data_IF_978376954431
#
_entry.id   IF_978376954431
#
_cell.length_a   1.000
_cell.length_b   1.000
_cell.length_c   1.000
_cell.angle_alpha   90.00
_cell.angle_beta   90.00
_cell.angle_gamma   90.00
#
_symmetry.space_group_name_H-M   'P 1'
#
loop_
_entity.id
_entity.type
_entity.pdbx_description
1 polymer ?
#
# COMPACT_ATOMS: atom_id res chain seq x y z
N UNK A 1 -31.64 -33.27 24.84
CA UNK A 1 -31.03 -32.42 23.84
C UNK A 1 -30.44 -32.37 22.56
N UNK A 2 -30.67 -31.86 21.71
CA UNK A 2 -30.33 -32.86 20.38
C UNK A 2 -28.76 -32.19 20.08
N UNK A 3 -27.49 -32.76 20.07
CA UNK A 3 -26.45 -32.43 19.72
C UNK A 3 -26.23 -31.86 18.10
N UNK A 4 -25.95 -30.52 18.27
CA UNK A 4 -25.75 -29.36 16.99
C UNK A 4 -24.71 -30.12 16.33
N UNK A 5 -25.06 -30.12 15.23
CA UNK A 5 -23.86 -31.06 14.17
C UNK A 5 -22.76 -29.80 13.91
N UNK A 6 -21.74 -30.07 13.86
CA UNK A 6 -20.40 -29.15 13.39
C UNK A 6 -19.36 -29.36 13.11
N UNK A 7 -19.32 -27.89 12.01
CA UNK A 7 -18.04 -28.79 11.20
C UNK A 7 -16.80 -27.71 10.98
N UNK A 8 -16.00 -28.67 10.59
CA UNK A 8 -14.52 -27.79 11.36
C UNK A 8 -14.26 -26.69 9.93
N UNK A 9 -13.33 -25.56 10.19
CA UNK A 9 -12.80 -24.38 9.17
C UNK A 9 -12.77 -25.15 7.76
N UNK A 10 -11.95 -26.46 7.92
CA UNK A 10 -11.43 -26.39 6.53
C UNK A 10 -12.42 -27.12 5.48
N UNK A 11 -13.50 -27.83 5.93
CA UNK A 11 -14.79 -28.78 5.70
C UNK A 11 -15.57 -27.39 4.95
N UNK A 12 -15.79 -26.26 5.55
CA UNK A 12 -16.27 -25.04 5.38
C UNK A 12 -15.64 -24.63 3.96
N UNK A 13 -14.46 -24.18 4.13
CA UNK A 13 -13.48 -23.64 3.35
C UNK A 13 -13.60 -24.15 1.68
N UNK A 14 -13.33 -25.99 1.78
CA UNK A 14 -13.58 -26.95 0.99
C UNK A 14 -15.08 -26.46 -0.19
N UNK A 15 -16.00 -26.69 0.93
CA UNK A 15 -17.38 -26.69 0.61
C UNK A 15 -17.72 -25.41 -0.51
N UNK A 16 -17.24 -23.86 0.02
CA UNK A 16 -17.46 -22.64 -0.40
C UNK A 16 -16.25 -22.14 -1.46
N UNK A 17 -14.93 -23.21 -2.05
CA UNK A 17 -14.27 -23.11 -3.01
C UNK A 17 -15.00 -23.90 -4.26
N UNK A 18 -15.48 -25.01 -3.93
CA UNK A 18 -15.76 -26.07 -4.84
C UNK A 18 -17.32 -24.82 -5.35
N UNK A 19 -18.24 -24.51 -4.61
CA UNK A 19 -19.10 -23.70 -5.42
C UNK A 19 -18.38 -22.64 -5.52
N UNK A 20 -17.16 -21.53 -5.23
CA UNK A 20 -16.87 -20.60 -6.13
C UNK A 20 -16.36 -20.76 -7.11
N UNK A 21 -15.70 -21.94 -7.44
CA UNK A 21 -15.20 -22.33 -8.72
C UNK A 21 -15.68 -22.84 -9.66
N UNK A 22 -17.57 -23.15 -9.51
CA UNK A 22 -18.53 -23.51 -10.09
C UNK A 22 -18.19 -24.86 -10.18
N UNK A 23 -17.60 -26.00 -9.98
CA UNK A 23 -17.57 -27.35 -10.23
C UNK A 23 -18.77 -28.03 -10.13
N UNK A 24 -19.56 -27.72 -8.61
CA UNK A 24 -20.39 -27.92 -8.50
C UNK A 24 -21.87 -26.90 -7.60
N UNK A 25 -22.66 -27.05 -8.08
CA UNK A 25 -24.40 -25.92 -7.83
C UNK A 25 -24.40 -26.50 -6.35
N UNK A 26 -24.83 -24.91 -5.87
CA UNK A 26 -25.11 -25.34 -4.83
C UNK A 26 -26.19 -26.26 -4.19
N UNK A 27 -27.08 -26.02 -5.09
CA UNK A 27 -28.01 -27.65 -5.15
C UNK A 27 -27.45 -28.88 -4.51
N UNK A 28 -26.34 -29.11 -5.40
CA UNK A 28 -25.42 -30.06 -5.21
C UNK A 28 -24.86 -30.47 -4.16
N UNK A 29 -24.24 -29.18 -3.77
CA UNK A 29 -23.57 -29.59 -2.75
C UNK A 29 -24.49 -29.66 -1.10
N UNK A 30 -25.77 -28.60 -1.26
CA UNK A 30 -26.49 -28.71 -0.14
C UNK A 30 -27.16 -30.05 -0.06
N UNK A 31 -27.39 -31.28 -0.86
CA UNK A 31 -27.85 -32.48 -1.03
C UNK A 31 -26.47 -33.53 -0.43
N UNK A 32 -25.15 -33.37 -0.86
CA UNK A 32 -24.52 -33.95 -0.51
C UNK A 32 -23.95 -34.12 0.05
N UNK A 33 -24.15 -32.68 1.20
CA UNK A 33 -23.39 -32.60 2.38
C UNK A 33 -24.46 -32.49 3.63
N UNK A 34 -25.85 -32.40 3.37
CA UNK A 34 -27.02 -32.17 3.95
C UNK A 34 -26.68 -30.23 4.46
N UNK A 35 -26.73 -29.87 3.88
CA UNK A 35 -26.10 -28.55 4.51
C UNK A 35 -27.60 -27.96 3.50
N UNK A 36 -28.09 -26.81 4.96
CA UNK A 36 -29.49 -25.78 4.65
C UNK A 36 -29.01 -24.94 3.62
N UNK A 37 -29.66 -23.88 2.53
CA UNK A 37 -29.33 -22.90 2.25
C UNK A 37 -28.69 -22.16 2.65
N UNK A 38 -29.53 -21.03 4.09
CA UNK A 38 -28.85 -20.38 5.02
C UNK A 38 -27.74 -21.14 5.47
N UNK A 39 -27.16 -22.08 5.89
CA UNK A 39 -26.00 -22.11 6.36
C UNK A 39 -25.12 -21.90 5.54
N UNK A 40 -25.14 -22.35 3.77
CA UNK A 40 -24.47 -22.46 3.41
C UNK A 40 -23.92 -20.74 2.66
N UNK A 41 -25.28 -20.44 2.42
CA UNK A 41 -25.01 -18.68 2.44
C UNK A 41 -24.31 -17.80 3.14
N UNK A 42 -23.95 -18.61 4.78
CA UNK A 42 -23.81 -17.93 5.97
C UNK A 42 -22.00 -17.89 5.87
N UNK A 43 -21.82 -19.45 5.50
CA UNK A 43 -20.61 -20.06 5.23
C UNK A 43 -19.89 -19.30 4.23
N UNK A 44 -20.68 -18.82 3.18
CA UNK A 44 -19.73 -18.12 2.13
C UNK A 44 -19.56 -16.33 2.52
N UNK A 45 -20.61 -15.99 3.46
CA UNK A 45 -20.04 -14.75 3.69
C UNK A 45 -19.21 -14.96 4.80
N UNK A 46 -19.21 -15.77 5.41
CA UNK A 46 -17.82 -15.79 6.62
C UNK A 46 -16.42 -15.75 5.80
N UNK A 47 -16.85 -16.68 5.12
CA UNK A 47 -15.62 -17.09 3.96
C UNK A 47 -14.87 -15.62 3.17
N UNK A 48 -15.81 -14.98 2.47
CA UNK A 48 -15.67 -13.23 1.88
C UNK A 48 -14.68 -12.45 3.17
N UNK A 49 -15.21 -13.00 4.39
CA UNK A 49 -14.41 -12.03 5.56
C UNK A 49 -13.31 -12.45 5.98
N UNK A 50 -12.65 -13.65 5.21
CA UNK A 50 -11.41 -14.11 5.59
C UNK A 50 -11.30 -15.06 7.13
N UNK A 51 -12.65 -15.88 7.51
CA UNK A 51 -13.12 -16.66 8.58
C UNK A 51 -12.38 -18.08 8.70
N UNK A 52 -12.06 -18.59 7.81
CA UNK A 52 -11.96 -19.76 7.39
C UNK A 52 -10.51 -20.18 7.22
N UNK A 53 -9.08 -19.19 7.54
CA UNK A 53 -8.24 -19.32 7.54
C UNK A 53 -7.59 -19.52 5.79
N UNK A 54 -8.59 -18.44 5.18
CA UNK A 54 -8.36 -18.26 3.44
C UNK A 54 -7.48 -18.13 3.12
N UNK A 55 -6.90 -18.60 2.07
CA UNK A 55 -5.69 -18.41 0.93
C UNK A 55 -6.25 -17.01 0.84
N UNK A 56 -5.22 -15.44 0.83
CA UNK A 56 -5.06 -14.78 0.05
C UNK A 56 -6.15 -14.66 -1.23
N UNK A 57 -6.79 -14.10 -1.55
CA UNK A 57 -8.14 -14.53 -2.66
C UNK A 57 -7.31 -13.20 -3.43
N UNK A 58 -7.32 -14.37 -4.54
CA UNK A 58 -6.79 -13.77 -6.30
C UNK A 58 -7.05 -11.74 -5.94
N UNK A 59 -8.10 -11.91 -5.48
CA UNK A 59 -7.94 -10.18 -5.34
C UNK A 59 -7.46 -9.25 -4.39
N UNK A 60 -7.21 -10.21 -3.52
CA UNK A 60 -6.46 -9.54 -2.55
C UNK A 60 -4.87 -9.52 -2.68
N UNK A 61 -4.36 -10.73 -3.16
CA UNK A 61 -3.01 -10.50 -3.73
C UNK A 61 -2.97 -9.60 -5.12
N UNK A 62 -4.14 -9.36 -5.47
CA UNK A 62 -4.27 -7.98 -6.90
C UNK A 62 -4.14 -6.99 -6.33
N UNK A 63 -4.83 -6.66 -5.05
CA UNK A 63 -4.70 -5.44 -4.53
C UNK A 63 -3.48 -4.93 -4.08
N UNK A 64 -2.56 -6.09 -3.58
CA UNK A 64 -1.10 -5.71 -3.02
C UNK A 64 -0.36 -5.12 -3.81
N UNK A 65 -0.53 -6.26 -5.29
CA UNK A 65 0.38 -5.84 -6.21
C UNK A 65 -0.20 -4.44 -6.80
N UNK A 66 -1.21 -3.95 -7.07
CA UNK A 66 -1.65 -2.84 -7.45
C UNK A 66 -0.85 -1.60 -6.69
N UNK A 67 -1.07 -1.88 -5.21
CA UNK A 67 -0.08 -0.93 -4.11
C UNK A 67 1.55 -1.31 -4.38
N UNK A 68 2.16 -2.14 -4.60
CA UNK A 68 3.42 -2.19 -4.54
C UNK A 68 3.47 -1.61 -6.26
N UNK A 69 3.11 -1.90 -6.94
CA UNK A 69 3.09 -1.07 -8.46
C UNK A 69 2.76 0.86 -8.33
N UNK A 70 2.21 1.26 -7.22
CA UNK A 70 1.73 2.74 -7.09
C UNK A 70 2.55 3.31 -6.14
N UNK A 71 3.35 2.56 -5.49
CA UNK A 71 4.57 3.09 -4.59
C UNK A 71 5.76 3.10 -5.98
N UNK A 72 6.03 1.72 -6.34
CA UNK A 72 7.35 1.98 -7.42
C UNK A 72 6.88 3.13 -8.29
N UNK A 73 5.62 3.77 -9.14
CA UNK A 73 5.71 4.73 -9.96
C UNK A 73 5.99 5.90 -8.80
N UNK A 74 5.19 6.07 -7.55
CA UNK A 74 5.79 7.20 -7.03
C UNK A 74 7.12 7.73 -7.17
N UNK A 75 7.79 6.54 -6.59
CA UNK A 75 9.63 6.54 -6.61
C UNK A 75 10.12 6.80 -7.83
N UNK A 76 9.80 5.92 -9.09
CA UNK A 76 10.01 6.53 -10.47
C UNK A 76 9.86 8.40 -11.07
N UNK A 77 8.41 8.70 -10.52
CA UNK A 77 8.05 9.80 -10.74
C UNK A 77 9.46 10.94 -9.77
N UNK A 78 9.13 10.81 -8.64
CA UNK A 78 10.03 11.61 -8.06
C UNK A 78 11.43 11.27 -8.21
N UNK A 79 12.12 10.34 -8.88
CA UNK A 79 13.63 10.16 -9.06
C UNK A 79 13.59 11.01 -10.44
N UNK A 80 12.36 10.90 -11.49
CA UNK A 80 12.34 11.59 -13.09
C UNK A 80 12.55 12.53 -13.18
N UNK A 81 11.72 13.48 -12.19
CA UNK A 81 11.85 15.31 -11.94
C UNK A 81 12.97 15.33 -10.76
N UNK A 82 13.81 14.49 -10.42
CA UNK A 82 15.06 14.81 -10.04
C UNK A 82 15.71 15.20 -10.94
N UNK A 83 16.00 13.96 -12.09
CA UNK A 83 16.54 14.10 -12.87
C UNK A 83 16.70 15.41 -13.58
N UNK A 84 15.45 14.94 -14.39
CA UNK A 84 14.98 16.83 -15.13
C UNK A 84 15.77 17.87 -14.62
N UNK A 85 15.37 18.38 -13.52
CA UNK A 85 15.81 19.41 -12.83
C UNK A 85 17.58 19.62 -12.89
N UNK A 86 17.92 18.16 -12.42
CA UNK A 86 19.86 17.96 -12.50
C UNK A 86 20.35 18.81 -13.79
N UNK A 87 19.42 18.12 -14.92
CA UNK A 87 20.00 18.42 -16.34
C UNK A 87 19.56 19.70 -16.40
N UNK A 88 18.39 20.34 -16.34
CA UNK A 88 17.86 21.46 -16.40
C UNK A 88 18.65 23.08 -16.08
N UNK A 89 19.49 22.15 -15.12
CA UNK A 89 20.14 23.44 -14.25
C UNK A 89 21.66 23.05 -14.69
N UNK A 90 22.15 22.01 -15.33
CA UNK A 90 23.71 21.85 -16.04
C UNK A 90 23.28 22.45 -17.29
N UNK A 91 22.47 22.78 -17.94
CA UNK A 91 22.62 23.37 -18.97
C UNK A 91 21.53 25.25 -19.02
N UNK A 92 21.58 25.55 -17.97
CA UNK A 92 21.42 26.56 -17.13
C UNK A 92 22.46 27.95 -17.63
N UNK A 93 22.68 29.00 -18.36
CA UNK A 93 23.23 29.49 -18.16
C UNK A 93 23.92 30.18 -17.12
N UNK A 94 25.91 31.04 -16.87
CA UNK A 94 26.14 31.05 -15.57
C UNK A 94 25.03 32.52 -15.66
N UNK A 95 24.41 31.94 -14.07
CA UNK A 95 24.24 33.58 -13.54
C UNK A 95 24.91 34.84 -13.33
N UNK A 96 24.79 35.62 -14.72
CA UNK A 96 25.85 36.74 -14.69
C UNK A 96 25.80 37.59 -13.07
N UNK A 97 26.66 37.17 -12.18
CA UNK A 97 27.55 37.93 -10.77
C UNK A 97 27.44 39.54 -11.48
N UNK A 98 26.64 39.89 -11.19
CA UNK A 98 26.42 41.29 -11.29
C UNK A 98 27.14 42.15 -9.79
N UNK A 99 28.22 42.08 -9.92
CA UNK A 99 28.99 42.57 -8.96
C UNK A 99 28.44 43.83 -8.23
N UNK A 100 28.19 43.45 -6.01
CA UNK A 100 28.07 44.35 -5.42
C UNK A 100 29.48 44.26 -4.45
N UNK A 101 30.23 44.33 -5.06
CA UNK A 101 31.53 44.98 -3.58
C UNK A 101 31.25 45.31 -2.45
N UNK A 102 30.71 44.53 -1.27
CA UNK A 102 30.60 44.85 -0.58
C UNK A 102 32.13 45.49 0.41
N UNK A 103 31.89 46.58 -0.13
CA UNK A 103 33.41 47.00 0.59
C UNK A 103 33.32 47.52 1.98
N UNK A 104 33.87 46.37 3.08
CA UNK A 104 34.33 46.37 4.21
C UNK A 104 35.45 47.24 4.39
N UNK A 105 34.43 48.57 5.19
CA UNK A 105 35.00 49.79 5.74
C UNK A 105 35.95 49.31 7.48
N UNK A 106 36.77 49.06 7.18
CA UNK A 106 38.06 48.52 8.34
C UNK A 106 38.15 50.33 8.96
N UNK A 107 37.31 50.68 9.69
CA UNK A 107 37.53 51.84 10.69
C UNK A 107 38.82 51.49 11.78
N UNK A 108 39.95 51.32 11.76
CA UNK A 108 41.14 51.35 12.72
C UNK A 108 40.91 52.58 13.08
N UNK A 109 41.40 52.48 14.78
CA UNK A 109 42.11 53.44 15.62
C UNK A 109 40.64 54.16 16.58
N UNK A 110 40.93 54.83 17.60
CA UNK A 110 41.93 54.93 18.39
C UNK A 110 41.93 54.57 19.98
N UNK A 111 43.09 54.08 20.53
CA UNK A 111 42.80 53.95 22.09
C UNK A 111 43.47 55.67 22.68
N UNK A 112 43.13 55.65 23.76
CA UNK A 112 43.23 57.10 24.06
C UNK A 112 42.00 57.14 25.77
N UNK A 113 42.19 57.08 27.04
CA UNK A 113 43.00 56.74 27.77
C UNK A 113 42.88 57.99 28.90
N UNK A 114 42.02 57.54 30.39
CA UNK A 114 41.88 58.38 31.31
C UNK A 114 41.67 57.76 32.36
N UNK A 115 42.44 57.52 33.34
CA UNK A 115 42.14 57.29 35.20
C UNK A 115 41.39 58.20 35.89
N UNK A 116 41.09 57.97 37.38
CA UNK A 116 40.26 58.30 38.14
C UNK A 116 39.02 58.43 38.32
#
# INVERSE_FOLDING_TARGET
>A
MKSRRTFSNEFKRQVIEEYLSGVSTAAQLMRRHEISSGLMYHWKDQYTKGRFDNPPTHEAALEERVRQLEQLVGRLTLENEFLKKAVQRSFAPPRRSGGSSLSIVTSSKASKGGAS
#
